data_IF_135859705282
#
_entry.id   IF_135859705282
#
_cell.length_a   1.000
_cell.length_b   1.000
_cell.length_c   1.000
_cell.angle_alpha   90.00
_cell.angle_beta   90.00
_cell.angle_gamma   90.00
#
_symmetry.space_group_name_H-M   'P 1'
#
loop_
_entity.id
_entity.type
_entity.pdbx_description
1 polymer ?
#
# COMPACT_ATOMS: atom_id res chain seq x y z
N UNK A 1 61.44 6.00 -6.73
CA UNK A 1 60.51 5.24 -7.37
C UNK A 1 59.06 5.10 -6.78
N UNK A 2 57.91 5.87 -6.78
CA UNK A 2 57.15 5.96 -6.02
C UNK A 2 55.59 5.12 -6.34
N UNK A 3 55.57 4.27 -5.36
CA UNK A 3 54.61 2.99 -6.32
C UNK A 3 53.17 3.84 -6.15
N UNK A 4 52.23 4.02 -6.81
CA UNK A 4 50.98 4.51 -7.25
C UNK A 4 49.72 3.29 -6.72
N UNK A 5 49.38 3.45 -5.65
CA UNK A 5 47.96 2.71 -4.89
C UNK A 5 47.32 2.88 -5.92
N UNK A 6 46.67 2.28 -7.08
CA UNK A 6 45.47 2.13 -8.04
C UNK A 6 44.22 1.95 -6.55
N UNK A 7 43.58 2.50 -6.41
CA UNK A 7 42.52 2.84 -5.25
C UNK A 7 41.52 2.44 -6.40
N UNK A 8 40.71 1.00 -6.67
CA UNK A 8 39.62 0.91 -7.85
C UNK A 8 38.21 1.62 -6.86
N UNK A 9 37.79 2.66 -8.08
CA UNK A 9 36.45 3.29 -7.79
C UNK A 9 35.81 2.01 -7.79
N UNK A 10 35.19 1.53 -7.34
CA UNK A 10 33.78 0.45 -7.27
C UNK A 10 32.78 1.62 -7.09
N UNK A 11 31.74 2.03 -8.36
CA UNK A 11 30.62 2.82 -8.42
C UNK A 11 29.20 1.96 -8.16
N UNK A 12 28.77 2.38 -7.18
CA UNK A 12 27.69 1.66 -6.80
C UNK A 12 26.09 2.59 -7.11
N UNK A 13 26.00 1.63 -8.50
CA UNK A 13 24.37 2.86 -8.91
C UNK A 13 23.18 1.77 -8.20
N UNK A 14 23.07 2.47 -7.41
CA UNK A 14 21.89 2.05 -7.14
C UNK A 14 20.62 2.82 -7.72
N UNK A 15 20.07 2.13 -8.57
CA UNK A 15 19.15 2.86 -9.46
C UNK A 15 17.38 2.42 -9.25
N UNK A 16 16.59 3.03 -8.76
CA UNK A 16 15.36 3.30 -8.39
C UNK A 16 14.64 3.04 -9.73
N UNK A 17 14.16 2.28 -10.48
CA UNK A 17 13.21 2.50 -11.35
C UNK A 17 11.52 1.38 -11.77
N UNK A 18 11.14 2.48 -11.94
CA UNK A 18 9.66 2.24 -12.18
C UNK A 18 9.47 1.77 -13.48
N UNK A 19 8.71 0.94 -14.09
CA UNK A 19 8.44 -0.08 -14.78
C UNK A 19 7.76 0.64 -15.91
N UNK A 20 7.76 0.87 -17.33
CA UNK A 20 6.58 0.56 -18.26
C UNK A 20 7.16 -0.15 -19.57
N UNK A 21 6.20 -1.11 -19.56
CA UNK A 21 6.52 -2.09 -20.75
C UNK A 21 6.75 -2.30 -22.39
N UNK A 22 7.64 -3.19 -23.08
CA UNK A 22 7.57 -3.97 -23.89
C UNK A 22 8.49 -4.60 -24.57
N UNK A 23 8.82 -5.71 -24.84
CA UNK A 23 8.98 -6.84 -25.39
C UNK A 23 10.19 -7.09 -26.56
N UNK A 24 10.38 -8.39 -26.28
CA UNK A 24 11.39 -9.41 -27.01
C UNK A 24 13.16 -9.23 -26.79
N UNK A 25 13.32 -10.46 -26.36
CA UNK A 25 14.55 -11.11 -26.41
C UNK A 25 15.07 -12.34 -25.44
N UNK A 26 14.14 -13.30 -25.08
CA UNK A 26 14.64 -14.30 -23.64
C UNK A 26 14.59 -15.31 -24.23
N UNK A 27 16.16 -15.40 -24.31
CA UNK A 27 16.05 -17.11 -24.30
C UNK A 27 17.22 -17.87 -23.80
N UNK A 28 18.09 -17.33 -23.03
CA UNK A 28 19.14 -17.35 -22.62
C UNK A 28 19.16 -17.85 -20.77
N UNK A 29 18.66 -17.23 -20.11
CA UNK A 29 19.22 -17.03 -18.62
C UNK A 29 17.69 -17.43 -18.09
N UNK A 30 17.65 -17.80 -17.49
CA UNK A 30 16.32 -17.93 -16.71
C UNK A 30 15.62 -16.22 -15.78
N UNK A 31 16.04 -15.47 -15.97
CA UNK A 31 15.59 -14.33 -15.85
C UNK A 31 14.10 -13.78 -16.03
N UNK A 32 13.38 -13.00 -15.46
CA UNK A 32 12.00 -12.82 -16.01
C UNK A 32 11.88 -11.77 -16.98
N UNK A 33 10.96 -11.33 -18.27
CA UNK A 33 11.35 -10.29 -18.99
C UNK A 33 11.69 -8.90 -18.58
N UNK A 34 10.97 -9.05 -17.34
CA UNK A 34 11.17 -7.64 -16.38
C UNK A 34 12.46 -7.47 -15.93
N UNK A 35 12.89 -8.07 -15.26
CA UNK A 35 14.52 -8.09 -14.63
C UNK A 35 15.60 -7.70 -15.81
N UNK A 36 15.04 -8.46 -16.94
CA UNK A 36 16.14 -8.62 -18.19
C UNK A 36 15.77 -7.36 -18.71
N UNK A 37 14.71 -6.52 -18.70
CA UNK A 37 14.61 -5.29 -19.54
C UNK A 37 15.54 -3.81 -18.23
N UNK A 38 14.92 -4.51 -16.85
CA UNK A 38 15.83 -3.48 -16.29
C UNK A 38 17.75 -3.41 -16.65
N UNK A 39 18.14 -4.82 -16.46
CA UNK A 39 19.32 -4.88 -16.60
C UNK A 39 19.81 -4.49 -18.03
N UNK A 40 18.95 -4.73 -18.96
CA UNK A 40 19.45 -4.88 -20.18
C UNK A 40 19.59 -2.55 -20.56
N UNK A 41 18.70 -1.87 -19.61
CA UNK A 41 18.48 -0.78 -19.62
C UNK A 41 19.95 0.02 -18.64
N UNK A 42 20.03 -0.57 -17.90
CA UNK A 42 21.63 -0.36 -17.30
C UNK A 42 22.94 -0.36 -18.37
N UNK A 43 22.86 -2.03 -18.78
CA UNK A 43 24.33 -1.89 -19.43
C UNK A 43 23.91 -1.06 -20.95
N UNK A 44 22.95 -0.54 -21.41
CA UNK A 44 22.99 0.33 -22.47
C UNK A 44 23.19 1.92 -22.11
N UNK A 45 22.67 2.02 -20.74
CA UNK A 45 23.20 3.91 -20.15
C UNK A 45 24.67 3.32 -19.88
N UNK A 46 25.08 2.39 -19.49
CA UNK A 46 27.03 2.01 -19.08
C UNK A 46 27.61 2.16 -20.56
N UNK A 47 26.80 2.20 -21.56
CA UNK A 47 27.52 2.16 -22.96
C UNK A 47 27.98 1.03 -23.84
N UNK A 48 27.29 -0.11 -22.84
CA UNK A 48 27.97 -1.55 -22.83
C UNK A 48 27.12 -1.82 -24.18
N UNK A 49 27.09 -2.76 -25.04
CA UNK A 49 26.34 -3.15 -26.12
C UNK A 49 25.99 -5.05 -25.32
N UNK A 50 24.67 -5.33 -25.61
CA UNK A 50 24.37 -6.69 -25.31
C UNK A 50 25.13 -8.38 -25.84
N UNK A 51 26.05 -7.54 -26.81
CA UNK A 51 26.70 -8.74 -27.67
C UNK A 51 28.04 -8.34 -27.30
N UNK A 52 28.24 -7.22 -26.15
CA UNK A 52 29.81 -7.39 -25.22
C UNK A 52 29.46 -8.25 -23.71
N UNK A 53 27.87 -8.72 -23.13
CA UNK A 53 27.85 -9.03 -22.17
C UNK A 53 28.41 -10.62 -22.06
N UNK A 54 29.30 -11.29 -21.54
CA UNK A 54 29.53 -12.69 -21.61
C UNK A 54 28.26 -13.08 -20.55
N UNK A 55 27.78 -12.76 -19.78
CA UNK A 55 27.02 -13.49 -18.55
C UNK A 55 26.12 -12.77 -17.67
N UNK A 56 25.12 -12.70 -17.32
CA UNK A 56 24.40 -11.96 -15.92
C UNK A 56 24.04 -13.87 -15.27
N UNK A 57 24.47 -13.10 -14.03
CA UNK A 57 23.73 -14.34 -13.37
C UNK A 57 23.21 -14.22 -11.96
N UNK A 58 22.48 -14.77 -11.06
CA UNK A 58 22.01 -14.10 -9.89
C UNK A 58 22.89 -14.88 -9.15
N UNK A 59 23.03 -13.69 -7.97
CA UNK A 59 24.15 -14.01 -6.67
C UNK A 59 23.30 -13.94 -5.69
N UNK A 60 24.26 -14.26 -4.49
CA UNK A 60 23.15 -14.35 -3.25
C UNK A 60 24.38 -12.99 -2.62
N UNK A 61 23.33 -12.76 -2.06
CA UNK A 61 23.65 -11.27 -0.53
C UNK A 61 25.52 -11.78 -0.03
N UNK A 62 25.54 -13.03 0.49
CA UNK A 62 26.26 -13.79 1.24
C UNK A 62 27.24 -13.36 0.28
N UNK A 63 27.72 -13.86 -1.17
CA UNK A 63 28.65 -14.25 -2.21
C UNK A 63 29.27 -12.24 -2.56
N UNK A 64 28.53 -11.28 -2.01
CA UNK A 64 28.90 -10.16 -2.64
C UNK A 64 30.04 -9.72 -2.22
N UNK A 65 31.14 -8.72 -2.88
CA UNK A 65 32.14 -8.47 -2.39
C UNK A 65 31.94 -7.83 -1.17
N UNK A 66 32.71 -7.32 -0.23
CA UNK A 66 32.89 -6.96 1.15
C UNK A 66 32.47 -5.22 0.68
N UNK A 67 32.94 -4.84 -0.34
CA UNK A 67 32.59 -3.51 -0.61
C UNK A 67 31.67 -2.96 -1.16
N UNK A 68 30.50 -3.59 -1.06
CA UNK A 68 29.11 -3.64 -1.15
C UNK A 68 28.31 -4.04 0.18
N UNK A 69 28.29 -2.69 0.98
CA UNK A 69 27.24 -3.00 2.38
C UNK A 69 25.72 -2.65 1.98
N UNK A 70 25.57 -3.84 2.20
CA UNK A 70 23.98 -4.38 2.17
C UNK A 70 23.44 -4.95 3.44
N UNK A 71 23.62 -3.91 4.61
CA UNK A 71 23.90 -4.33 6.11
C UNK A 71 21.94 -4.21 6.42
N UNK A 72 21.54 -3.10 5.79
CA UNK A 72 19.99 -2.37 6.22
C UNK A 72 19.03 -3.05 5.09
N UNK A 73 19.42 -3.96 4.11
CA UNK A 73 18.13 -4.23 3.33
C UNK A 73 17.59 -5.26 2.92
N UNK A 74 16.52 -5.46 3.56
CA UNK A 74 15.94 -7.00 3.54
C UNK A 74 15.92 -7.36 2.53
N UNK A 75 16.65 -8.44 2.83
CA UNK A 75 17.20 -9.53 1.30
C UNK A 75 15.86 -10.04 0.48
N UNK A 76 14.86 -10.28 1.87
CA UNK A 76 13.58 -11.62 0.98
C UNK A 76 13.03 -11.03 -0.45
N UNK A 77 13.05 -9.77 -0.49
CA UNK A 77 12.58 -9.12 -1.24
C UNK A 77 13.07 -8.07 -2.82
N UNK A 78 14.63 -8.43 -2.56
CA UNK A 78 15.80 -8.23 -3.22
C UNK A 78 16.28 -9.45 -4.37
N UNK A 79 16.51 -9.10 -5.43
CA UNK A 79 17.83 -9.86 -6.34
C UNK A 79 18.50 -9.26 -6.59
N UNK A 80 19.85 -9.84 -6.39
CA UNK A 80 21.68 -9.21 -7.23
C UNK A 80 21.67 -10.13 -8.40
N UNK A 81 21.94 -9.11 -9.35
CA UNK A 81 22.65 -9.69 -10.34
C UNK A 81 24.13 -9.39 -10.77
N UNK A 82 25.33 -10.22 -11.04
CA UNK A 82 26.34 -9.98 -11.64
C UNK A 82 26.21 -10.05 -12.93
N UNK A 83 26.88 -8.55 -13.78
CA UNK A 83 26.55 -8.54 -14.91
C UNK A 83 28.24 -9.07 -15.85
N UNK A 84 28.54 -9.78 -16.47
CA UNK A 84 30.33 -9.74 -16.72
C UNK A 84 30.62 -9.25 -18.06
N UNK A 85 30.82 -8.30 -18.58
CA UNK A 85 31.12 -7.81 -20.02
C UNK A 85 32.38 -8.47 -19.77
N UNK A 86 32.48 -8.74 -21.85
CA UNK A 86 33.55 -9.52 -22.70
C UNK A 86 34.94 -8.68 -22.07
N UNK A 87 34.86 -7.18 -22.12
CA UNK A 87 35.96 -6.89 -21.77
C UNK A 87 35.74 -5.41 -20.49
N UNK A 88 36.94 -5.14 -19.63
CA UNK A 88 36.48 -4.40 -18.19
C UNK A 88 35.89 -5.14 -16.83
N UNK A 89 35.36 -4.70 -15.94
CA UNK A 89 35.59 -4.86 -14.50
C UNK A 89 33.96 -5.27 -14.52
N UNK A 90 33.57 -6.86 -14.13
CA UNK A 90 31.71 -6.72 -14.08
C UNK A 90 31.23 -5.95 -12.27
N UNK A 91 30.26 -5.56 -13.13
CA UNK A 91 29.18 -4.65 -11.50
C UNK A 91 27.82 -5.25 -11.54
N UNK A 92 27.31 -4.78 -10.29
CA UNK A 92 26.17 -5.42 -9.73
C UNK A 92 24.89 -4.48 -10.41
N UNK A 93 23.91 -5.47 -10.60
CA UNK A 93 22.28 -4.90 -10.60
C UNK A 93 21.76 -5.37 -9.29
N UNK A 94 21.04 -4.72 -8.58
CA UNK A 94 19.90 -4.49 -7.49
C UNK A 94 18.93 -4.37 -7.96
N UNK A 95 18.00 -5.54 -8.25
CA UNK A 95 16.56 -5.48 -8.50
C UNK A 95 15.54 -5.97 -7.38
N UNK A 96 14.09 -5.43 -7.44
CA UNK A 96 13.07 -5.97 -6.59
C UNK A 96 13.02 -7.37 -7.47
N UNK A 97 13.05 -8.35 -6.14
CA UNK A 97 12.70 -9.67 -6.70
C UNK A 97 11.31 -10.10 -7.73
N UNK A 98 11.68 -11.09 -8.56
CA UNK A 98 10.75 -11.44 -9.59
C UNK A 98 9.07 -11.93 -8.94
N UNK A 99 8.96 -12.31 -7.70
CA UNK A 99 8.36 -12.32 -6.89
C UNK A 99 7.09 -10.90 -6.76
N UNK A 100 8.48 -9.69 -6.07
CA UNK A 100 7.79 -8.79 -5.77
C UNK A 100 7.55 -7.95 -7.04
N UNK A 101 8.11 -7.72 -8.00
CA UNK A 101 7.72 -7.35 -9.20
C UNK A 101 6.10 -8.08 -9.85
N UNK A 102 6.09 -9.67 -9.83
CA UNK A 102 5.02 -9.83 -10.05
C UNK A 102 3.52 -9.29 -9.32
N UNK A 103 3.86 -9.68 -8.13
CA UNK A 103 2.96 -8.72 -6.98
C UNK A 103 2.92 -7.37 -7.15
N UNK A 104 3.70 -6.32 -7.87
CA UNK A 104 3.65 -5.02 -8.51
C UNK A 104 2.70 -5.21 -9.64
N UNK A 105 3.25 -5.75 -10.27
CA UNK A 105 2.25 -6.13 -11.63
C UNK A 105 0.97 -6.41 -11.46
N UNK A 106 0.56 -7.36 -10.59
CA UNK A 106 -0.57 -7.92 -10.32
C UNK A 106 -1.82 -7.03 -9.65
N UNK A 107 -0.51 -6.06 -8.98
CA UNK A 107 -1.26 -4.84 -8.26
C UNK A 107 -1.58 -3.98 -9.03
N UNK A 108 -2.28 -3.89 -10.01
CA UNK A 108 -2.95 -2.69 -10.75
C UNK A 108 -2.68 -1.42 -9.55
N UNK A 109 -2.33 -0.50 -8.96
CA UNK A 109 -1.53 0.27 -8.07
C UNK A 109 -3.01 0.45 -7.30
N UNK A 110 -2.96 -0.52 -6.35
CA UNK A 110 -3.80 -0.20 -5.19
C UNK A 110 -3.57 1.26 -4.42
N UNK A 111 -4.73 1.92 -4.83
CA UNK A 111 -4.74 3.56 -3.62
C UNK A 111 -5.41 2.80 -2.79
N UNK A 112 -4.83 3.43 -1.31
CA UNK A 112 -5.54 3.34 -0.17
C UNK A 112 -6.47 4.86 -0.01
N UNK A 113 -7.48 5.22 -0.14
CA UNK A 113 -7.90 6.31 0.53
C UNK A 113 -8.34 6.28 2.02
N UNK A 114 -8.73 7.23 1.97
CA UNK A 114 -9.55 7.68 3.42
C UNK A 114 -10.79 8.56 3.54
N UNK A 115 -11.87 7.81 3.56
CA UNK A 115 -13.03 8.67 3.68
C UNK A 115 -13.69 9.28 4.79
N UNK A 116 -13.52 10.19 5.37
CA UNK A 116 -13.67 11.09 6.59
C UNK A 116 -15.19 11.30 6.73
N UNK A 117 -15.69 10.73 8.23
CA UNK A 117 -17.24 11.40 8.94
C UNK A 117 -16.94 11.57 10.18
N UNK A 118 -17.92 12.14 10.54
CA UNK A 118 -18.31 12.89 11.89
C UNK A 118 -19.19 13.72 12.28
N UNK A 119 -19.17 13.79 13.56
CA UNK A 119 -20.13 14.40 14.65
C UNK A 119 -19.47 15.72 15.66
N UNK A 120 -19.94 16.47 15.42
CA UNK A 120 -19.55 17.42 16.65
C UNK A 120 -20.10 18.29 17.40
N UNK A 121 -20.65 17.61 18.25
CA UNK A 121 -21.29 17.97 19.61
C UNK A 121 -21.85 16.59 20.15
N UNK A 122 -23.02 17.08 20.89
CA UNK A 122 -23.64 15.87 21.79
C UNK A 122 -24.70 15.31 20.56
N UNK A 123 -24.87 13.51 20.92
CA UNK A 123 -25.81 13.18 20.14
C UNK A 123 -26.53 12.36 20.73
N UNK A 124 -27.48 12.11 20.78
CA UNK A 124 -28.54 11.33 22.10
C UNK A 124 -29.87 10.25 21.09
N UNK A 125 -29.10 10.45 19.79
CA UNK A 125 -29.86 9.42 18.74
C UNK A 125 -29.51 8.84 17.43
N UNK A 126 -29.70 8.53 17.13
CA UNK A 126 -29.40 7.43 16.15
C UNK A 126 -29.60 8.44 14.48
N UNK A 127 -28.47 8.64 14.27
CA UNK A 127 -28.37 9.38 13.15
C UNK A 127 -27.14 9.16 11.89
N UNK A 128 -26.84 9.55 11.00
CA UNK A 128 -26.02 9.51 9.91
C UNK A 128 -24.76 11.00 10.24
N UNK A 129 -23.50 10.48 10.23
CA UNK A 129 -23.03 11.05 10.29
C UNK A 129 -22.42 12.25 9.01
N UNK A 130 -21.65 13.09 9.14
CA UNK A 130 -21.38 14.01 8.47
C UNK A 130 -20.33 13.76 7.75
N UNK A 131 -20.27 14.42 6.69
CA UNK A 131 -18.65 14.16 5.76
C UNK A 131 -17.71 15.06 6.52
N UNK A 132 -16.41 14.97 6.36
CA UNK A 132 -15.41 15.92 6.29
C UNK A 132 -15.49 17.52 6.18
N UNK A 133 -16.38 17.92 5.31
CA UNK A 133 -16.58 19.12 5.34
C UNK A 133 -17.85 19.75 6.26
N UNK A 134 -18.56 18.92 6.87
CA UNK A 134 -19.93 18.95 7.51
C UNK A 134 -21.52 18.47 6.74
N UNK A 135 -21.38 18.31 6.10
CA UNK A 135 -21.89 17.68 4.73
C UNK A 135 -23.39 16.62 5.99
N UNK A 136 -24.07 17.22 6.14
CA UNK A 136 -25.44 15.88 7.02
C UNK A 136 -25.21 14.86 5.63
N UNK A 137 -25.29 13.84 5.83
CA UNK A 137 -25.57 12.23 4.76
C UNK A 137 -26.66 11.62 4.95
N UNK A 138 -27.11 10.57 4.52
CA UNK A 138 -28.31 9.90 4.93
C UNK A 138 -28.31 8.45 4.10
N UNK A 139 -28.67 7.92 3.59
CA UNK A 139 -29.02 6.40 3.02
C UNK A 139 -28.89 7.08 1.45
N UNK A 140 -29.16 7.93 1.22
CA UNK A 140 -28.97 8.76 -0.35
C UNK A 140 -27.45 9.44 -0.85
N UNK A 141 -27.26 9.80 0.17
CA UNK A 141 -26.16 11.03 0.56
C UNK A 141 -24.96 10.57 1.12
N UNK A 142 -24.13 10.80 0.29
CA UNK A 142 -22.45 10.27 1.09
C UNK A 142 -21.90 10.35 0.34
N UNK A 143 -20.63 9.68 0.69
CA UNK A 143 -19.32 10.00 -0.20
C UNK A 143 -19.75 8.44 -2.07
N UNK A 144 -19.72 9.65 -3.15
CA UNK A 144 -19.88 8.98 -4.55
C UNK A 144 -18.58 8.33 -4.76
N UNK A 145 -18.15 6.94 -5.17
CA UNK A 145 -17.83 6.24 -5.29
C UNK A 145 -17.12 6.43 -6.75
N UNK A 146 -15.95 6.89 -6.95
CA UNK A 146 -15.66 7.28 -8.60
C UNK A 146 -15.10 6.40 -9.32
N UNK A 147 -14.20 5.08 -8.69
CA UNK A 147 -13.88 3.68 -9.27
C UNK A 147 -14.64 2.27 -8.99
N UNK A 148 -14.61 1.57 -9.02
CA UNK A 148 -14.59 -0.01 -7.95
C UNK A 148 -13.76 -0.05 -7.46
N UNK A 149 -13.82 -1.08 -6.10
CA UNK A 149 -13.53 -0.83 -5.41
C UNK A 149 -13.47 -2.02 -4.00
N UNK A 150 -12.60 -1.75 -2.68
CA UNK A 150 -13.16 -2.64 -1.76
C UNK A 150 -12.90 -1.89 -0.53
N UNK A 151 -14.25 -2.22 0.94
CA UNK A 151 -14.17 -1.47 1.69
C UNK A 151 -13.17 -2.23 2.46
N UNK A 152 -11.57 -1.79 3.86
CA UNK A 152 -10.94 -2.53 4.46
C UNK A 152 -10.69 -1.87 5.33
N UNK A 153 -10.74 -1.33 5.94
CA UNK A 153 -11.20 -0.58 7.34
C UNK A 153 -11.94 0.21 7.96
N UNK A 154 -11.96 -0.01 9.26
CA UNK A 154 -13.23 0.88 9.74
C UNK A 154 -12.62 1.48 11.20
N UNK A 155 -12.36 2.78 11.54
CA UNK A 155 -11.76 3.34 12.99
C UNK A 155 -12.87 4.33 13.85
N UNK A 156 -13.20 3.99 14.90
CA UNK A 156 -13.72 4.98 15.38
C UNK A 156 -13.21 5.52 16.54
N UNK A 157 -13.56 7.05 16.66
CA UNK A 157 -13.34 7.64 18.21
C UNK A 157 -14.34 8.64 18.35
N UNK A 158 -14.89 8.02 20.00
CA UNK A 158 -16.15 9.44 20.30
C UNK A 158 -15.65 9.83 22.14
N UNK A 159 -16.51 10.19 22.37
CA UNK A 159 -16.68 10.86 23.86
C UNK A 159 -18.01 10.22 24.35
N UNK A 160 -18.06 9.20 25.58
CA UNK A 160 -19.16 9.31 26.20
C UNK A 160 -19.41 10.53 27.21
N UNK A 161 -20.67 10.51 27.68
CA UNK A 161 -21.20 11.86 28.27
C UNK A 161 -21.91 11.17 29.82
N UNK A 162 -23.21 10.89 29.27
CA UNK A 162 -23.55 10.21 30.10
C UNK A 162 -23.97 8.62 29.99
N UNK A 163 -24.84 7.75 30.56
CA UNK A 163 -25.52 6.83 30.86
C UNK A 163 -24.73 5.07 30.59
N UNK A 164 -25.36 4.32 29.94
CA UNK A 164 -24.75 2.77 29.58
C UNK A 164 -25.52 2.34 28.86
N UNK A 165 -25.01 1.72 27.40
CA UNK A 165 -25.26 0.80 26.51
C UNK A 165 -24.35 0.40 25.51
N UNK A 166 -25.12 0.40 24.05
CA UNK A 166 -23.87 0.11 22.88
C UNK A 166 -24.19 1.48 22.17
N UNK A 167 -22.83 1.41 21.80
CA UNK A 167 -22.77 2.55 19.95
C UNK A 167 -22.29 1.35 18.81
N UNK A 168 -22.76 1.64 18.13
CA UNK A 168 -22.19 0.83 16.92
C UNK A 168 -22.48 1.92 15.41
N UNK A 169 -20.99 1.84 15.13
CA UNK A 169 -21.05 2.72 13.57
C UNK A 169 -20.97 2.46 12.65
N UNK A 170 -22.01 1.99 11.75
CA UNK A 170 -22.12 1.16 10.67
C UNK A 170 -21.91 1.96 9.25
N UNK A 171 -21.61 0.90 8.29
CA UNK A 171 -21.10 1.57 7.21
C UNK A 171 -22.16 1.33 6.53
N UNK A 172 -22.49 2.08 5.34
CA UNK A 172 -23.87 1.88 4.66
C UNK A 172 -23.47 2.09 3.03
N UNK A 173 -24.11 1.22 2.36
CA UNK A 173 -23.59 1.29 1.20
C UNK A 173 -24.91 1.63 0.42
N UNK A 174 -25.60 2.23 -0.35
CA UNK A 174 -26.83 2.65 -1.56
C UNK A 174 -27.70 2.56 -0.22
N UNK A 175 -27.53 3.22 0.89
CA UNK A 175 -29.21 2.94 1.67
C UNK A 175 -28.87 1.50 2.24
N UNK A 176 -27.92 0.76 2.01
CA UNK A 176 -28.65 -0.41 3.29
C UNK A 176 -26.88 -0.85 4.18
N UNK A 177 -26.61 -1.70 4.94
CA UNK A 177 -26.00 -1.80 5.98
C UNK A 177 -24.86 -3.13 5.41
N UNK A 178 -23.39 -3.04 5.25
CA UNK A 178 -22.48 -3.51 4.40
C UNK A 178 -22.10 -4.92 5.62
N UNK A 179 -23.13 -4.91 6.56
CA UNK A 179 -22.57 -5.80 7.91
C UNK A 179 -20.89 -5.79 8.47
N UNK A 180 -20.06 -4.32 8.43
CA UNK A 180 -19.12 -4.06 8.60
C UNK A 180 -19.03 -2.74 9.75
N UNK A 181 -19.15 -3.03 11.35
CA UNK A 181 -19.46 -1.78 11.93
C UNK A 181 -18.24 -1.90 13.09
N UNK A 182 -18.36 -0.94 13.57
CA UNK A 182 -17.70 -0.76 15.22
C UNK A 182 -18.37 -0.91 15.79
N UNK A 183 -18.56 -1.64 17.39
CA UNK A 183 -18.96 -1.97 18.30
C UNK A 183 -18.83 -1.98 19.62
N UNK A 184 -19.10 -0.69 20.72
CA UNK A 184 -18.82 -0.49 21.64
C UNK A 184 -19.48 0.16 22.65
N UNK A 185 -19.08 -1.07 24.09
CA UNK A 185 -19.74 -0.96 25.52
C UNK A 185 -19.65 -0.08 26.04
N UNK A 186 -20.43 0.94 26.70
CA UNK A 186 -20.72 2.34 27.45
C UNK A 186 -20.87 1.17 28.61
N UNK A 187 -20.07 1.44 29.29
CA UNK A 187 -19.92 1.38 30.80
C UNK A 187 -19.63 2.58 31.60
N UNK A 188 -18.95 3.42 31.51
CA UNK A 188 -18.28 4.78 31.92
C UNK A 188 -17.89 5.70 30.92
N UNK A 189 -17.81 7.15 31.89
CA UNK A 189 -17.76 8.09 31.28
C UNK A 189 -16.23 8.63 30.38
N UNK A 190 -15.91 8.34 29.35
CA UNK A 190 -14.49 8.16 28.61
C UNK A 190 -14.71 8.88 27.30
N UNK A 191 -13.54 8.67 26.85
CA UNK A 191 -13.06 8.51 25.22
C UNK A 191 -13.09 6.96 24.91
N UNK A 192 -13.71 6.69 23.79
CA UNK A 192 -13.96 5.41 23.54
C UNK A 192 -13.48 5.35 21.85
N UNK A 193 -12.30 4.02 21.57
CA UNK A 193 -11.77 3.63 20.06
C UNK A 193 -12.10 2.57 19.91
N UNK A 194 -12.56 2.41 18.85
CA UNK A 194 -12.74 1.17 17.95
C UNK A 194 -12.10 0.85 16.76
N UNK A 195 -11.35 0.11 16.21
CA UNK A 195 -11.06 -0.37 14.68
C UNK A 195 -11.05 -1.78 14.54
N UNK A 196 -11.23 -1.51 13.25
CA UNK A 196 -11.28 -3.08 12.67
C UNK A 196 -11.01 -3.13 10.81
N UNK A 197 -10.48 -4.30 10.52
CA UNK A 197 -9.91 -4.46 8.81
C UNK A 197 -10.19 -5.67 8.92
N UNK A 198 -10.15 -5.28 7.28
CA UNK A 198 -10.84 -6.81 6.36
C UNK A 198 -9.93 -6.78 4.97
N UNK A 199 -9.80 -8.33 4.39
CA UNK A 199 -9.52 -8.31 3.73
C UNK A 199 -9.96 -7.68 2.52
N UNK A 200 -9.23 -7.28 1.05
CA UNK A 200 -9.33 -6.85 0.01
C UNK A 200 -10.80 -8.08 -0.71
N UNK A 201 -11.98 -7.40 -1.09
CA UNK A 201 -12.85 -7.89 -1.71
C UNK A 201 -14.04 -9.04 -0.95
N UNK A 202 -13.99 -8.33 0.59
CA UNK A 202 -14.75 -8.73 1.73
C UNK A 202 -16.35 -8.05 0.86
N UNK A 203 -16.10 -7.01 1.19
CA UNK A 203 -17.43 -5.37 0.99
C UNK A 203 -16.67 -4.63 -0.03
N UNK A 204 -17.52 -5.12 -1.34
CA UNK A 204 -16.68 -4.60 -2.89
C UNK A 204 -17.81 -3.21 -3.08
N UNK A 205 -17.21 -2.13 -3.60
CA UNK A 205 -18.13 -1.23 -4.37
C UNK A 205 -18.32 -0.58 -5.76
N UNK A 206 -19.07 0.02 -6.21
CA UNK A 206 -18.81 0.19 -8.24
C UNK A 206 -18.76 1.04 -8.17
N UNK A 207 -17.95 1.72 -9.18
CA UNK A 207 -18.34 2.90 -9.40
C UNK A 207 -19.42 3.73 -9.68
N UNK A 208 -20.03 4.96 -8.67
CA UNK A 208 -21.65 5.25 -8.71
C UNK A 208 -21.95 5.07 -7.34
N UNK A 209 -21.87 3.91 -6.83
CA UNK A 209 -22.28 3.74 -5.37
C UNK A 209 -22.03 4.63 -4.10
N UNK A 210 -23.02 5.03 -3.33
CA UNK A 210 -22.70 5.98 -2.56
C UNK A 210 -22.37 5.17 -1.07
N UNK A 211 -21.65 5.92 -0.40
CA UNK A 211 -20.88 5.48 0.98
C UNK A 211 -21.23 6.52 2.04
N UNK A 212 -22.24 6.09 3.12
CA UNK A 212 -22.81 6.62 4.20
C UNK A 212 -21.96 6.17 6.15
N UNK A 213 -22.14 7.02 6.44
CA UNK A 213 -21.77 5.95 8.03
C UNK A 213 -23.16 6.39 8.73
N UNK A 214 -23.41 5.75 9.71
CA UNK A 214 -25.12 5.53 10.37
C UNK A 214 -24.39 5.05 11.87
N UNK A 215 -24.85 5.98 13.21
CA UNK A 215 -24.56 5.80 14.21
C UNK A 215 -25.64 5.29 14.82
N UNK A 216 -25.89 4.04 15.29
CA UNK A 216 -27.16 3.24 16.23
C UNK A 216 -26.74 3.12 17.59
N UNK A 217 -27.46 3.30 18.29
CA UNK A 217 -27.17 3.18 19.82
C UNK A 217 -28.36 2.05 20.44
N UNK A 218 -28.05 1.69 21.95
CA UNK A 218 -29.22 1.00 22.70
C UNK A 218 -28.38 1.85 24.61
N UNK A 219 -29.71 1.25 25.08
CA UNK A 219 -29.59 2.11 26.05
C UNK A 219 -30.27 3.25 26.66
N UNK A 220 -29.10 3.87 27.29
CA UNK A 220 -29.53 5.14 27.99
C UNK A 220 -28.47 6.64 27.19
N UNK A 221 -27.49 5.76 26.66
CA UNK A 221 -25.83 6.59 26.14
C UNK A 221 -26.48 7.87 25.65
N UNK A 222 -25.38 8.84 26.13
CA UNK A 222 -24.89 9.94 25.68
C UNK A 222 -23.39 10.12 24.99
N UNK A 223 -23.10 10.66 24.18
CA UNK A 223 -22.03 10.31 23.67
C UNK A 223 -21.95 11.84 22.71
N UNK A 224 -20.53 12.02 22.39
CA UNK A 224 -20.04 13.36 21.74
C UNK A 224 -19.03 12.70 20.66
N UNK A 225 -18.66 14.18 19.95
CA UNK A 225 -17.44 14.37 18.78
C UNK A 225 -17.01 12.91 18.41
N UNK A 226 -17.84 12.30 17.03
CA UNK A 226 -17.64 11.48 16.39
C UNK A 226 -16.29 11.59 15.56
N UNK A 227 -15.65 10.68 15.57
CA UNK A 227 -14.33 11.03 14.42
C UNK A 227 -14.71 9.30 13.87
N UNK A 228 -14.64 9.51 12.88
CA UNK A 228 -14.65 7.74 12.20
C UNK A 228 -14.08 7.71 10.74
N UNK A 229 -13.24 6.80 10.02
CA UNK A 229 -12.33 6.94 9.11
C UNK A 229 -12.56 5.42 8.76
N UNK A 230 -12.82 5.48 7.03
CA UNK A 230 -12.87 4.34 6.74
C UNK A 230 -12.15 3.89 5.07
N UNK A 231 -11.14 3.17 5.46
CA UNK A 231 -9.99 2.97 4.71
C UNK A 231 -10.81 2.03 3.38
N UNK A 232 -10.86 2.65 1.88
CA UNK A 232 -11.37 2.09 1.14
C UNK A 232 -9.74 1.48 -0.09
N UNK A 233 -10.23 0.20 -0.85
CA UNK A 233 -8.81 0.53 -1.64
C UNK A 233 -9.63 0.26 -2.80
N UNK A 234 -8.77 1.00 -3.99
CA UNK A 234 -9.57 0.97 -5.90
C UNK A 234 -8.21 0.88 -6.51
N UNK A 235 -8.75 0.52 -7.49
CA UNK A 235 -8.23 -0.22 -8.67
C UNK A 235 -7.82 0.99 -9.75
#
# INVERSE_FOLDING_TARGET
MKKVNKKAFVYLAVIMVVLISSGVFAEQIGLSDEVKKVVDGIIENKGISQEEVESIEEVSFETLPEQIDVKNIDDTNLAVYEVKPTEGESFFVITASDEVIQKTQTSEGVVKMILNFGYNGIMEESDFLRTATGVETNEEKGYVMMRKGSITGLSTNLETVNGTGTIEVIIYKNGESVGFSNSMVVDSVKVMKDYDTQSRGTVNFEQGDVISMYVKYSGDVVWKDVITLIEISTE
#
